data_IF_531414117376
#
_entry.id   IF_531414117376
#
_cell.length_a   1.000
_cell.length_b   1.000
_cell.length_c   1.000
_cell.angle_alpha   90.00
_cell.angle_beta   90.00
_cell.angle_gamma   90.00
#
_symmetry.space_group_name_H-M   'P 1'
#
loop_
_entity.id
_entity.type
_entity.pdbx_description
1 polymer ?
#
# COMPACT_ATOMS: atom_id res chain seq x y z
N UNK A 1 -63.11 -27.91 -10.37
CA UNK A 1 -62.61 -26.93 -9.72
C UNK A 1 -62.01 -27.83 -8.27
N UNK A 2 -61.05 -27.38 -7.72
CA UNK A 2 -60.15 -27.63 -6.58
C UNK A 2 -58.93 -28.72 -7.05
N UNK A 3 -57.76 -28.43 -7.78
CA UNK A 3 -56.68 -29.33 -7.96
C UNK A 3 -55.33 -28.13 -8.01
N UNK A 4 -56.05 -26.34 -8.37
CA UNK A 4 -55.01 -25.45 -8.38
C UNK A 4 -54.66 -24.66 -6.81
N UNK A 5 -54.90 -25.33 -5.73
CA UNK A 5 -54.92 -24.48 -4.41
C UNK A 5 -53.16 -25.28 -3.80
N UNK A 6 -52.35 -26.26 -4.54
CA UNK A 6 -51.65 -27.00 -3.48
C UNK A 6 -49.83 -26.44 -4.61
N UNK A 7 -50.32 -25.21 -5.86
CA UNK A 7 -48.56 -25.29 -6.29
C UNK A 7 -48.68 -23.47 -5.51
N UNK A 8 -49.31 -22.62 -4.87
CA UNK A 8 -49.30 -21.55 -4.75
C UNK A 8 -48.51 -21.51 -3.20
N UNK A 9 -48.55 -22.24 -2.46
CA UNK A 9 -47.61 -22.44 -1.59
C UNK A 9 -46.11 -22.66 -0.84
N UNK A 10 -46.22 -23.31 -2.52
CA UNK A 10 -44.90 -23.52 -2.71
C UNK A 10 -43.59 -22.88 -2.93
N UNK A 11 -44.26 -21.54 -4.13
CA UNK A 11 -43.84 -20.24 -4.61
C UNK A 11 -43.09 -19.65 -3.31
N UNK A 12 -43.99 -19.01 -2.23
CA UNK A 12 -43.73 -18.19 -1.11
C UNK A 12 -42.35 -18.29 -0.38
N UNK A 13 -41.76 -19.64 -0.29
CA UNK A 13 -41.25 -19.86 0.64
C UNK A 13 -39.87 -19.81 -0.32
N UNK A 14 -39.07 -19.43 -1.31
CA UNK A 14 -37.95 -19.00 -1.85
C UNK A 14 -37.73 -17.69 -1.77
N UNK A 15 -38.64 -16.76 -1.99
CA UNK A 15 -37.96 -15.17 -1.62
C UNK A 15 -37.49 -15.36 -0.49
N UNK A 16 -37.50 -16.02 0.91
CA UNK A 16 -36.81 -15.47 1.91
C UNK A 16 -35.40 -16.18 2.37
N UNK A 17 -34.85 -16.26 1.08
CA UNK A 17 -33.09 -17.47 1.22
C UNK A 17 -32.44 -16.57 1.03
N UNK A 18 -32.72 -15.50 0.37
CA UNK A 18 -31.59 -14.20 -0.14
C UNK A 18 -31.20 -13.27 0.48
N UNK A 19 -30.63 -12.91 1.19
CA UNK A 19 -29.58 -11.48 1.92
C UNK A 19 -28.97 -12.08 3.31
N UNK A 20 -28.38 -13.00 3.50
CA UNK A 20 -27.38 -13.05 4.14
C UNK A 20 -26.04 -12.81 4.04
N UNK A 21 -26.36 -11.07 3.58
CA UNK A 21 -25.11 -10.41 3.11
C UNK A 21 -24.22 -10.57 3.97
N UNK A 22 -23.35 -11.30 4.34
CA UNK A 22 -22.17 -11.01 5.24
C UNK A 22 -21.33 -9.87 4.91
N UNK A 23 -21.90 -8.33 4.91
CA UNK A 23 -20.96 -7.71 4.70
C UNK A 23 -19.63 -7.85 5.41
N UNK A 24 -19.07 -7.86 4.14
CA UNK A 24 -16.98 -7.19 5.48
C UNK A 24 -16.72 -6.10 6.07
N UNK A 25 -16.61 -5.80 7.21
CA UNK A 25 -16.24 -4.78 7.75
C UNK A 25 -14.73 -4.12 7.49
N UNK A 26 -14.71 -3.23 6.78
CA UNK A 26 -13.80 -2.13 6.56
C UNK A 26 -13.37 -1.26 7.50
N UNK A 27 -11.74 -1.61 7.58
CA UNK A 27 -11.02 -0.94 9.19
C UNK A 27 -9.69 -0.07 8.44
N UNK A 28 -9.88 1.38 8.68
CA UNK A 28 -8.06 1.56 8.65
C UNK A 28 -7.27 1.12 9.60
N UNK A 29 -6.18 1.38 9.47
CA UNK A 29 -5.11 0.04 9.77
C UNK A 29 -3.65 1.16 10.04
N UNK A 30 -2.59 0.64 10.55
CA UNK A 30 -1.43 0.98 10.90
C UNK A 30 -0.38 0.22 10.01
N UNK A 31 0.71 0.90 9.71
CA UNK A 31 1.76 0.29 9.28
C UNK A 31 2.89 -0.03 10.56
N UNK A 32 3.10 -0.98 10.33
CA UNK A 32 3.62 -1.73 11.84
C UNK A 32 5.81 -1.74 11.63
N UNK A 33 6.26 -0.63 12.56
CA UNK A 33 7.86 -0.63 11.73
C UNK A 33 8.70 -2.54 12.46
N UNK A 34 9.72 -2.72 11.45
CA UNK A 34 9.97 -4.02 11.77
C UNK A 34 11.21 -3.35 12.20
N UNK A 35 11.88 -2.78 11.44
CA UNK A 35 13.25 -2.39 11.85
C UNK A 35 13.77 -0.39 11.52
N UNK A 36 14.37 0.02 12.42
CA UNK A 36 14.77 1.04 12.05
C UNK A 36 16.06 1.71 12.24
N UNK A 37 16.99 1.99 11.44
CA UNK A 37 18.28 2.55 11.95
C UNK A 37 18.62 3.93 11.49
N UNK A 38 19.16 4.52 12.15
CA UNK A 38 19.64 6.14 12.15
C UNK A 38 18.69 6.91 12.28
N UNK A 39 18.35 8.24 11.70
CA UNK A 39 17.75 9.17 12.02
C UNK A 39 16.23 9.33 10.84
N UNK A 40 15.46 8.43 11.31
CA UNK A 40 13.96 8.39 10.94
C UNK A 40 12.62 8.64 11.89
N UNK A 41 11.85 9.77 10.97
CA UNK A 41 10.79 10.25 11.60
C UNK A 41 9.44 10.20 10.82
N UNK A 42 8.05 10.37 11.29
CA UNK A 42 7.36 10.03 11.21
C UNK A 42 6.12 11.10 11.55
N UNK A 43 5.06 11.61 10.71
CA UNK A 43 4.33 12.15 11.19
C UNK A 43 3.73 12.65 9.94
N UNK A 44 3.18 14.38 10.20
CA UNK A 44 1.75 15.18 9.26
C UNK A 44 2.89 16.60 8.58
N UNK A 45 3.44 15.91 7.03
CA UNK A 45 4.56 16.74 6.43
C UNK A 45 3.83 18.15 6.64
N UNK A 46 2.76 18.65 5.88
CA UNK A 46 1.89 19.85 6.31
C UNK A 46 1.82 20.79 6.96
N UNK A 47 2.22 19.94 8.19
CA UNK A 47 2.35 20.81 9.71
C UNK A 47 3.52 21.49 10.37
N UNK A 48 4.73 20.30 9.36
CA UNK A 48 6.18 20.15 9.74
C UNK A 48 5.77 19.01 11.06
N UNK A 49 5.13 18.70 11.39
CA UNK A 49 5.58 18.26 12.87
C UNK A 49 5.71 16.54 12.83
N UNK A 50 6.71 16.14 13.18
CA UNK A 50 7.16 15.01 12.82
C UNK A 50 7.99 14.33 14.36
N UNK A 51 7.63 13.06 14.51
CA UNK A 51 8.10 12.58 15.63
C UNK A 51 9.32 11.24 15.42
N UNK A 52 9.99 11.13 16.29
CA UNK A 52 11.47 9.88 16.04
C UNK A 52 10.00 8.88 15.84
N UNK A 53 10.63 7.87 14.55
CA UNK A 53 10.12 6.32 14.71
C UNK A 53 10.94 5.75 15.73
N UNK A 54 9.71 4.75 16.30
CA UNK A 54 10.32 3.66 17.35
C UNK A 54 9.65 1.97 16.96
N UNK A 55 10.17 1.25 17.38
CA UNK A 55 9.00 -0.02 17.21
C UNK A 55 7.96 -0.37 17.61
N UNK A 56 6.98 0.84 18.49
CA UNK A 56 6.07 0.69 18.90
C UNK A 56 5.07 1.94 18.02
N UNK A 57 5.95 2.69 17.31
CA UNK A 57 4.57 3.90 16.50
C UNK A 57 3.91 3.07 15.54
N UNK A 58 2.99 3.87 15.15
CA UNK A 58 1.96 3.32 14.82
C UNK A 58 1.67 4.34 13.49
N UNK A 59 2.16 4.27 12.25
CA UNK A 59 2.38 5.04 11.29
C UNK A 59 0.65 5.32 10.47
N UNK A 60 0.32 6.02 10.37
CA UNK A 60 -1.38 5.72 9.57
C UNK A 60 -1.18 6.35 8.32
N UNK A 61 -2.71 5.85 7.27
CA UNK A 61 -2.59 6.83 5.82
C UNK A 61 -2.75 8.66 6.70
N UNK A 62 -2.40 9.22 5.38
CA UNK A 62 -2.00 10.78 6.02
C UNK A 62 -0.41 11.02 6.29
N UNK A 63 0.29 9.95 7.14
CA UNK A 63 1.34 10.19 7.46
C UNK A 63 2.46 10.04 6.68
N UNK A 64 3.24 11.17 6.70
CA UNK A 64 4.53 10.88 5.86
C UNK A 64 5.88 10.65 6.57
N UNK A 65 6.57 9.50 6.26
CA UNK A 65 7.65 8.68 6.83
C UNK A 65 9.36 9.83 5.78
N UNK A 66 10.20 9.78 7.20
CA UNK A 66 11.60 10.57 6.22
C UNK A 66 12.70 9.67 7.02
N UNK A 67 13.94 9.36 6.19
CA UNK A 67 14.70 8.63 6.59
C UNK A 67 15.98 10.12 5.90
N UNK A 68 17.17 10.26 7.11
CA UNK A 68 17.88 10.92 6.84
C UNK A 68 18.72 10.01 6.11
N UNK A 69 20.43 11.46 6.43
CA UNK A 69 21.11 10.36 5.64
C UNK A 69 21.92 9.27 5.88
N UNK A 70 22.23 8.01 5.51
CA UNK A 70 22.61 6.76 6.02
C UNK A 70 21.28 6.10 7.03
N UNK A 71 20.42 6.61 6.57
CA UNK A 71 19.31 5.86 8.02
C UNK A 71 18.49 5.03 6.69
N UNK A 72 17.68 3.99 7.48
CA UNK A 72 16.93 2.85 6.62
C UNK A 72 15.41 3.03 7.73
N UNK A 73 14.68 2.20 7.03
CA UNK A 73 13.61 1.72 7.91
C UNK A 73 12.38 0.93 7.10
N UNK A 74 12.63 -0.18 7.68
CA UNK A 74 11.87 -1.60 7.03
C UNK A 74 10.31 -1.29 7.63
N UNK A 75 9.63 -1.57 7.01
CA UNK A 75 7.68 -1.48 7.38
C UNK A 75 6.94 -2.60 6.90
N UNK A 76 5.96 -3.03 7.26
CA UNK A 76 4.86 -4.35 7.19
C UNK A 76 3.63 -2.86 7.00
N UNK A 77 3.32 -2.41 5.58
CA UNK A 77 2.03 -1.92 5.50
C UNK A 77 0.58 -2.36 5.62
N UNK A 78 0.85 -3.48 4.92
CA UNK A 78 -0.63 -4.62 5.57
C UNK A 78 -0.01 -6.01 5.51
N UNK A 79 -0.44 -6.71 6.00
CA UNK A 79 -0.62 -8.67 5.60
C UNK A 79 0.15 -8.27 4.38
N UNK A 80 1.26 -9.12 4.13
CA UNK A 80 1.91 -9.37 2.95
C UNK A 80 2.59 -8.36 2.21
N UNK A 81 2.71 -7.15 2.63
CA UNK A 81 2.91 -5.82 2.07
C UNK A 81 3.65 -5.08 2.78
N UNK A 82 4.87 -5.29 1.96
CA UNK A 82 6.32 -4.96 2.91
C UNK A 82 7.05 -3.74 2.24
N UNK A 83 7.78 -2.83 2.66
CA UNK A 83 8.40 -1.85 2.30
C UNK A 83 9.62 -1.43 3.03
N UNK A 84 11.00 -1.62 2.42
CA UNK A 84 12.16 -0.50 2.64
C UNK A 84 12.70 0.37 2.29
N UNK A 85 13.12 1.63 3.27
CA UNK A 85 12.97 3.01 2.69
C UNK A 85 14.67 3.15 2.95
N UNK A 86 15.51 3.51 2.01
CA UNK A 86 17.19 3.80 2.11
C UNK A 86 16.96 5.12 2.77
N UNK A 87 18.18 5.77 3.00
CA UNK A 87 18.70 7.00 3.72
C UNK A 87 18.44 8.03 2.11
N UNK A 88 17.63 9.14 2.79
CA UNK A 88 17.49 10.67 2.30
C UNK A 88 16.28 9.98 1.46
N UNK A 89 15.25 9.41 1.71
CA UNK A 89 14.07 8.74 1.43
C UNK A 89 12.91 9.51 2.09
N UNK A 90 11.82 9.53 1.26
CA UNK A 90 10.51 9.92 1.91
C UNK A 90 9.42 9.71 0.91
N UNK A 91 8.27 9.04 2.17
CA UNK A 91 7.35 8.61 1.82
C UNK A 91 6.02 8.89 2.23
N UNK A 92 5.20 9.06 1.56
CA UNK A 92 3.55 9.51 2.33
C UNK A 92 2.63 8.39 2.37
N UNK A 93 2.13 7.86 2.86
CA UNK A 93 1.34 6.56 3.45
C UNK A 93 -0.19 7.32 2.91
N UNK A 94 -0.64 6.63 1.98
CA UNK A 94 -1.77 7.15 1.13
C UNK A 94 -2.84 6.50 1.68
N UNK A 95 -2.87 5.17 1.39
CA UNK A 95 -4.08 4.46 2.50
C UNK A 95 -3.90 3.11 3.25
N UNK A 96 -4.51 2.85 3.95
CA UNK A 96 -3.92 1.40 4.83
C UNK A 96 -5.00 0.94 5.46
N UNK A 97 -6.04 -0.03 4.43
CA UNK A 97 -7.01 -0.68 5.10
C UNK A 97 -6.99 -2.55 4.88
N UNK A 98 -7.99 -2.91 5.94
CA UNK A 98 -8.44 -3.99 5.84
C UNK A 98 -9.73 -4.13 5.90
N UNK A 99 -10.30 -5.31 5.52
CA UNK A 99 -11.78 -5.60 5.53
C UNK A 99 -11.40 -7.44 6.14
N UNK A 100 -12.56 -7.88 6.66
CA UNK A 100 -12.51 -8.93 7.74
C UNK A 100 -13.97 -8.93 6.97
N UNK A 101 -13.79 -10.79 7.22
CA UNK A 101 -15.57 -10.77 7.51
C UNK A 101 -15.96 -10.62 8.89
N UNK A 102 -17.32 -9.98 8.81
CA UNK A 102 -17.59 -9.70 10.15
C UNK A 102 -18.30 -10.59 11.71
N UNK A 103 -18.40 -11.89 10.51
CA UNK A 103 -18.67 -13.34 11.18
C UNK A 103 -17.96 -14.16 11.95
N UNK A 104 -16.48 -13.85 11.52
CA UNK A 104 -15.15 -14.56 12.18
C UNK A 104 -14.20 -13.93 13.35
N UNK A 105 -14.48 -14.86 14.34
CA UNK A 105 -13.76 -14.59 15.36
C UNK A 105 -12.39 -14.90 14.96
N UNK A 106 -11.84 -15.56 14.36
CA UNK A 106 -10.77 -16.26 13.56
C UNK A 106 -9.98 -15.65 12.57
N UNK A 107 -9.97 -14.36 11.89
CA UNK A 107 -9.64 -14.21 10.65
C UNK A 107 -9.17 -14.55 9.07
N UNK A 108 -10.44 -14.39 8.96
CA UNK A 108 -10.34 -14.31 7.16
C UNK A 108 -10.56 -12.46 6.99
N UNK A 109 -9.46 -12.07 6.39
CA UNK A 109 -9.05 -10.88 5.67
C UNK A 109 -9.72 -11.30 4.44
N UNK A 110 -10.69 -10.45 3.93
CA UNK A 110 -11.16 -10.40 2.61
C UNK A 110 -10.56 -9.45 1.31
N UNK A 111 -10.03 -8.30 1.68
CA UNK A 111 -9.80 -7.41 1.05
C UNK A 111 -8.61 -6.64 2.51
N UNK A 112 -7.53 -6.62 1.81
CA UNK A 112 -6.24 -5.44 2.11
C UNK A 112 -5.74 -4.73 1.03
N UNK A 113 -5.83 -3.14 1.40
CA UNK A 113 -5.02 -2.15 0.38
C UNK A 113 -4.65 -1.25 1.58
N UNK A 114 -3.16 -1.68 0.14
CA UNK A 114 -1.82 -0.04 0.38
C UNK A 114 -1.71 0.39 -0.77
N UNK A 115 -1.63 1.92 -0.17
CA UNK A 115 -1.11 2.91 -1.24
C UNK A 115 0.31 3.91 -0.84
N UNK A 116 1.25 3.82 -1.14
CA UNK A 116 2.40 4.51 -1.25
C UNK A 116 2.96 5.74 -2.22
N UNK A 117 2.65 6.95 -1.65
CA UNK A 117 3.80 7.60 -2.82
C UNK A 117 4.72 8.18 -2.51
N UNK A 118 6.04 7.64 -3.20
CA UNK A 118 7.17 8.07 -3.07
C UNK A 118 7.55 9.58 -3.65
N UNK A 119 8.17 10.18 -2.73
CA UNK A 119 7.97 12.07 -2.95
C UNK A 119 9.43 11.66 -3.32
N UNK A 120 10.86 11.41 -2.97
CA UNK A 120 12.07 11.06 -3.46
C UNK A 120 12.50 9.64 -2.44
N UNK A 121 13.95 9.92 -2.97
CA UNK A 121 14.52 8.57 -2.67
C UNK A 121 14.51 7.20 -3.08
N UNK A 122 15.02 6.18 -2.58
CA UNK A 122 14.59 4.78 -3.04
C UNK A 122 14.04 4.05 -1.97
N UNK A 123 12.86 3.20 -2.14
CA UNK A 123 12.05 2.30 -1.94
C UNK A 123 12.20 0.94 -2.74
N UNK A 124 12.20 0.03 -1.75
CA UNK A 124 12.37 -1.51 -2.24
C UNK A 124 11.23 -1.88 -1.46
N UNK A 125 10.18 -2.52 -2.55
CA UNK A 125 8.69 -2.93 -2.09
C UNK A 125 8.86 -4.34 -2.46
N UNK A 126 8.10 -4.74 -1.34
CA UNK A 126 7.55 -6.60 -1.59
C UNK A 126 6.11 -6.76 -1.49
N UNK A 127 5.22 -7.24 -2.40
CA UNK A 127 4.20 -7.56 -1.90
C UNK A 127 3.64 -8.85 -2.46
N UNK A 128 3.41 -10.15 -1.38
CA UNK A 128 2.75 -11.30 -2.00
C UNK A 128 1.34 -11.25 -1.42
N UNK A 129 0.24 -11.32 -3.06
CA UNK A 129 -0.89 -11.28 -2.86
C UNK A 129 -1.96 -12.35 -2.02
N UNK A 130 -1.27 -13.63 -1.81
CA UNK A 130 -1.96 -14.96 -1.15
C UNK A 130 -2.69 -15.32 -1.68
N UNK A 131 -3.64 -16.05 -1.26
CA UNK A 131 -4.80 -16.66 -1.80
C UNK A 131 -6.16 -15.86 -2.17
N UNK A 132 -6.14 -15.13 -3.60
CA UNK A 132 -7.41 -14.96 -3.71
C UNK A 132 -8.01 -13.69 -3.45
N UNK A 133 -7.66 -13.16 -2.44
CA UNK A 133 -8.51 -11.52 -1.65
C UNK A 133 -8.24 -10.94 -3.01
N UNK A 134 -9.44 -9.51 -3.20
CA UNK A 134 -8.88 -8.89 -3.56
C UNK A 134 -8.16 -7.87 -2.46
N UNK A 135 -6.17 -8.04 -3.21
CA UNK A 135 -5.05 -7.47 -2.51
C UNK A 135 -4.98 -6.01 -3.39
N UNK A 136 -4.47 -4.95 -3.24
CA UNK A 136 -4.26 -4.25 -3.76
C UNK A 136 -3.13 -3.38 -3.23
N UNK A 137 -1.84 -3.28 -3.45
CA UNK A 137 -1.18 -2.66 -3.58
C UNK A 137 -0.60 -1.46 -4.30
N UNK A 138 -0.06 -0.71 -3.89
CA UNK A 138 0.61 0.52 -5.05
C UNK A 138 1.58 1.40 -4.35
N UNK A 139 3.02 1.63 -5.30
CA UNK A 139 3.30 2.48 -4.94
C UNK A 139 3.32 3.62 -6.06
N UNK A 140 3.45 4.99 -5.44
CA UNK A 140 3.18 6.38 -6.74
C UNK A 140 4.62 6.84 -6.65
N UNK A 141 4.85 7.60 -7.93
CA UNK A 141 5.83 8.47 -7.57
C UNK A 141 5.30 9.60 -8.27
N UNK A 142 6.05 10.40 -8.79
CA UNK A 142 5.92 11.81 -9.38
C UNK A 142 5.43 11.63 -11.04
N UNK A 143 5.39 10.25 -11.16
CA UNK A 143 5.45 10.13 -12.98
C UNK A 143 4.53 8.87 -13.05
N UNK A 144 4.63 7.89 -12.33
CA UNK A 144 4.07 6.60 -12.51
C UNK A 144 3.32 6.19 -10.86
N UNK A 145 2.10 5.52 -11.31
CA UNK A 145 1.86 3.83 -10.40
C UNK A 145 1.72 3.37 -10.96
N UNK A 146 2.41 2.72 -10.23
CA UNK A 146 2.70 0.69 -9.80
C UNK A 146 2.18 -0.20 -8.80
N UNK A 147 1.00 -0.65 -9.87
CA UNK A 147 0.45 -1.74 -8.91
C UNK A 147 0.37 -2.85 -9.63
N UNK A 148 1.08 -4.37 -9.05
CA UNK A 148 1.39 -5.27 -9.39
C UNK A 148 -0.24 -5.86 -9.18
N UNK A 149 -0.75 -7.25 -10.11
CA UNK A 149 -1.49 -8.19 -10.28
C UNK A 149 -1.51 -9.00 -9.64
N UNK A 150 0.02 -9.26 -9.08
CA UNK A 150 0.15 -10.56 -8.94
C UNK A 150 1.61 -10.46 -7.84
N UNK A 151 2.39 -11.54 -7.03
CA UNK A 151 3.41 -11.25 -6.27
C UNK A 151 4.23 -10.85 -6.75
N UNK A 152 5.20 -9.54 -6.01
CA UNK A 152 6.45 -8.45 -6.49
C UNK A 152 7.19 -8.08 -5.95
N UNK A 153 8.80 -7.88 -6.19
CA UNK A 153 9.13 -7.22 -5.50
C UNK A 153 9.87 -6.59 -6.73
N UNK A 154 9.83 -5.28 -6.22
CA UNK A 154 10.77 -4.11 -6.83
C UNK A 154 11.60 -3.00 -6.10
N UNK A 155 12.54 -2.62 -6.72
CA UNK A 155 13.33 -1.49 -6.51
C UNK A 155 13.17 0.03 -7.26
N UNK A 156 12.30 0.48 -6.69
CA UNK A 156 12.15 2.04 -7.05
C UNK A 156 12.89 3.10 -6.59
N UNK A 157 13.72 3.98 -7.57
CA UNK A 157 14.68 5.54 -7.07
C UNK A 157 14.31 6.74 -7.86
N UNK A 158 13.84 7.54 -6.72
CA UNK A 158 13.36 8.51 -7.32
C UNK A 158 14.64 9.61 -7.42
N UNK A 159 15.21 9.95 -8.26
CA UNK A 159 15.89 11.35 -8.55
C UNK A 159 15.12 12.51 -8.25
N UNK A 160 15.56 13.27 -6.86
CA UNK A 160 14.74 14.87 -7.59
C UNK A 160 15.41 15.30 -9.00
N UNK A 161 14.65 15.60 -9.94
CA UNK A 161 14.61 16.14 -11.42
C UNK A 161 15.92 16.74 -11.66
N UNK A 162 16.94 15.18 -12.65
CA UNK A 162 17.80 15.69 -12.70
C UNK A 162 17.77 16.68 -13.61
N UNK A 163 18.73 17.71 -13.51
CA UNK A 163 18.90 19.30 -13.93
C UNK A 163 19.08 18.85 -15.45
N UNK A 164 18.28 19.27 -16.58
CA UNK A 164 18.63 19.02 -17.67
C UNK A 164 19.86 19.27 -18.17
N UNK A 165 20.29 20.26 -18.03
CA UNK A 165 22.02 20.18 -18.01
C UNK A 165 22.31 18.21 -18.17
N UNK A 166 22.19 17.86 -17.17
CA UNK A 166 22.62 16.04 -17.26
C UNK A 166 22.31 15.51 -18.00
N UNK A 167 21.19 15.93 -18.22
CA UNK A 167 20.35 14.98 -19.71
C UNK A 167 21.25 15.66 -20.97
N UNK A 168 21.11 16.87 -21.17
CA UNK A 168 22.06 17.39 -22.45
C UNK A 168 23.65 17.03 -21.99
N UNK A 169 24.18 17.08 -20.65
CA UNK A 169 25.52 16.75 -20.68
C UNK A 169 25.53 15.00 -21.61
N UNK A 170 25.17 14.13 -21.05
CA UNK A 170 25.00 12.49 -21.53
C UNK A 170 24.49 12.49 -22.74
N UNK A 171 23.66 13.56 -23.50
CA UNK A 171 23.83 13.53 -24.60
C UNK A 171 24.75 13.79 -25.80
N UNK A 172 25.32 14.64 -25.12
CA UNK A 172 27.03 15.24 -25.42
C UNK A 172 28.44 13.92 -25.39
N UNK A 173 28.08 13.63 -24.55
CA UNK A 173 28.90 12.14 -24.85
C UNK A 173 28.81 10.85 -25.88
N UNK A 174 27.43 11.12 -26.57
CA UNK A 174 27.05 10.09 -27.65
C UNK A 174 27.56 10.33 -29.01
N UNK A 175 28.05 11.90 -28.79
CA UNK A 175 28.17 12.92 -30.00
C UNK A 175 29.88 12.91 -29.62
N UNK A 176 30.44 12.12 -29.07
CA UNK A 176 32.11 12.49 -28.90
C UNK A 176 32.53 11.47 -30.18
N UNK A 177 32.93 11.93 -31.51
CA UNK A 177 33.58 10.92 -31.96
C UNK A 177 35.04 10.91 -31.35
N UNK A 178 35.65 10.23 -31.11
CA UNK A 178 37.08 9.66 -30.75
C UNK A 178 37.65 10.52 -32.15
N UNK A 179 38.85 11.29 -31.68
CA UNK A 179 39.78 11.71 -32.66
C UNK A 179 41.14 11.06 -31.81
#
# INVERSE_FOLDING_TARGET
MRRVLFCSVLTLCFCLLENGCSKGITRATAATVFFATGNVVFGNAERNDFQPVTSKSKIHAGDTVRTSNGASINLALIPGAFVQLSGNSEIKIQDLRLTKDGNETAGGVLDRRASVRLNRGRIVSLFSQGDKNASEFSVTTGQVTLSPDSDWQMDIKTALDVEPELLNQAAGWQNRRVF
#
